data_IF_152248093827
#
_entry.id   IF_152248093827
#
_cell.length_a   1.000
_cell.length_b   1.000
_cell.length_c   1.000
_cell.angle_alpha   90.00
_cell.angle_beta   90.00
_cell.angle_gamma   90.00
#
_symmetry.space_group_name_H-M   'P 1'
#
loop_
_entity.id
_entity.type
_entity.pdbx_description
1 polymer ?
#
# COMPACT_ATOMS: atom_id res chain seq x y z
N UNK A 1 -26.71 -56.03 53.40
CA UNK A 1 -25.85 -57.18 53.15
C UNK A 1 -25.93 -57.18 51.73
N UNK A 2 -25.16 -56.79 51.10
CA UNK A 2 -25.00 -57.89 49.38
C UNK A 2 -25.14 -56.79 48.53
N UNK A 3 -24.27 -56.00 48.01
CA UNK A 3 -24.03 -55.69 47.33
C UNK A 3 -23.70 -56.75 45.75
N UNK A 4 -25.13 -56.83 45.01
CA UNK A 4 -24.50 -57.54 43.62
C UNK A 4 -24.40 -57.15 42.56
N UNK A 5 -23.31 -57.31 41.69
CA UNK A 5 -22.57 -56.17 40.46
C UNK A 5 -23.84 -57.14 39.28
N UNK A 6 -23.93 -56.46 38.44
CA UNK A 6 -23.81 -57.09 37.06
C UNK A 6 -23.91 -56.08 36.26
N UNK A 7 -22.70 -56.28 35.45
CA UNK A 7 -22.56 -55.52 33.93
C UNK A 7 -23.13 -55.48 32.80
N UNK A 8 -24.03 -54.56 32.66
CA UNK A 8 -24.59 -54.67 30.95
C UNK A 8 -23.67 -53.75 30.05
N UNK A 9 -23.30 -54.39 29.50
CA UNK A 9 -22.51 -53.57 28.18
C UNK A 9 -23.42 -53.16 27.06
N UNK A 10 -23.35 -51.47 26.86
CA UNK A 10 -23.72 -50.67 26.08
C UNK A 10 -23.30 -50.49 24.82
N UNK A 11 -23.75 -51.06 23.74
CA UNK A 11 -23.10 -50.64 22.36
C UNK A 11 -23.57 -49.78 21.98
N UNK A 12 -22.96 -48.35 21.91
CA UNK A 12 -23.34 -46.99 21.21
C UNK A 12 -23.21 -47.17 19.65
N UNK A 13 -23.72 -47.44 18.59
CA UNK A 13 -23.96 -47.42 17.82
C UNK A 13 -23.52 -45.44 17.54
N UNK A 14 -22.57 -44.66 17.34
CA UNK A 14 -22.69 -43.51 16.80
C UNK A 14 -22.97 -43.29 15.42
N UNK A 15 -23.77 -42.54 15.13
CA UNK A 15 -24.58 -42.25 13.74
C UNK A 15 -23.31 -40.73 13.46
N UNK A 16 -22.40 -40.99 12.63
CA UNK A 16 -21.55 -40.30 12.41
C UNK A 16 -22.67 -39.24 11.11
N UNK A 17 -22.99 -38.09 11.30
CA UNK A 17 -23.44 -37.34 10.42
C UNK A 17 -21.35 -37.10 9.03
N UNK A 18 -21.82 -37.67 8.52
CA UNK A 18 -21.60 -36.52 7.19
C UNK A 18 -21.32 -35.31 6.71
N UNK A 19 -20.91 -34.63 7.55
CA UNK A 19 -21.10 -33.24 6.74
C UNK A 19 -20.39 -33.37 5.14
N UNK A 20 -21.43 -32.90 4.43
CA UNK A 20 -20.54 -32.75 2.87
C UNK A 20 -19.78 -31.89 3.03
N UNK A 21 -18.09 -31.55 3.06
CA UNK A 21 -17.57 -30.86 2.84
C UNK A 21 -17.75 -30.30 1.31
N UNK A 22 -18.36 -29.46 0.99
CA UNK A 22 -18.44 -29.23 -0.52
C UNK A 22 -17.08 -28.71 -0.42
N UNK A 23 -16.33 -28.82 -1.73
CA UNK A 23 -15.39 -28.67 -2.03
C UNK A 23 -15.13 -27.70 -2.79
N UNK A 24 -14.70 -26.22 -1.92
CA UNK A 24 -14.28 -25.29 -2.80
C UNK A 24 -13.19 -25.72 -3.29
N UNK A 25 -13.13 -25.47 -5.00
CA UNK A 25 -12.47 -25.85 -5.97
C UNK A 25 -10.98 -24.76 -5.31
N UNK A 26 -9.86 -25.54 -4.97
CA UNK A 26 -8.79 -24.70 -4.41
C UNK A 26 -8.51 -24.48 -5.89
N UNK A 27 -8.40 -22.80 -6.29
CA UNK A 27 -7.69 -22.43 -7.65
C UNK A 27 -6.01 -23.15 -7.39
N UNK A 28 -5.61 -24.00 -7.47
CA UNK A 28 -4.11 -24.55 -7.82
C UNK A 28 -3.55 -23.60 -8.74
N UNK A 29 -2.78 -22.61 -7.31
CA UNK A 29 -1.95 -21.25 -7.81
C UNK A 29 -1.08 -22.15 -8.52
N UNK A 30 -0.81 -22.06 -10.06
CA UNK A 30 0.29 -22.52 -11.25
C UNK A 30 1.59 -22.49 -9.91
N UNK A 31 2.62 -23.56 -9.73
CA UNK A 31 3.79 -23.55 -9.07
C UNK A 31 4.45 -22.78 -9.84
N UNK A 32 4.74 -22.49 -11.32
CA UNK A 32 5.21 -21.73 -11.63
C UNK A 32 5.05 -19.82 -11.79
N UNK A 33 3.92 -19.47 -11.35
CA UNK A 33 3.91 -17.99 -10.56
C UNK A 33 5.09 -18.03 -9.85
N UNK A 34 6.02 -17.67 -10.23
CA UNK A 34 7.18 -16.95 -9.59
C UNK A 34 6.76 -15.85 -8.33
N UNK A 35 6.56 -15.94 -7.22
CA UNK A 35 6.45 -14.67 -6.41
C UNK A 35 6.86 -13.76 -7.37
N UNK A 36 5.74 -12.56 -7.45
CA UNK A 36 6.39 -11.09 -8.19
C UNK A 36 7.84 -10.77 -7.56
N UNK A 37 7.85 -10.57 -6.00
CA UNK A 37 8.95 -10.23 -5.41
C UNK A 37 10.10 -10.85 -6.01
N UNK A 38 9.86 -12.05 -6.83
CA UNK A 38 11.88 -12.57 -8.01
C UNK A 38 12.08 -11.58 -8.81
N UNK A 39 10.99 -10.80 -9.47
CA UNK A 39 11.37 -9.67 -10.43
C UNK A 39 11.61 -8.21 -10.27
N UNK A 40 11.87 -8.12 -8.98
CA UNK A 40 12.08 -6.67 -9.02
C UNK A 40 13.66 -6.79 -7.46
N UNK A 41 13.60 -8.26 -6.90
CA UNK A 41 14.58 -8.55 -5.86
C UNK A 41 15.89 -7.41 -6.17
N UNK A 42 16.25 -6.66 -7.50
CA UNK A 42 17.66 -6.24 -7.23
C UNK A 42 17.32 -4.97 -7.65
N UNK A 43 15.82 -4.68 -7.81
CA UNK A 43 15.58 -2.90 -7.77
C UNK A 43 16.03 -2.45 -6.21
N UNK A 44 16.51 -1.13 -6.66
CA UNK A 44 16.26 -0.02 -5.51
C UNK A 44 15.33 0.49 -5.30
N UNK A 45 14.45 0.94 -4.31
CA UNK A 45 13.19 1.75 -4.30
C UNK A 45 14.02 3.31 -3.98
N UNK A 46 13.03 4.01 -4.40
CA UNK A 46 13.04 5.31 -4.05
C UNK A 46 12.70 5.49 -3.18
N UNK A 47 11.64 5.28 -2.17
CA UNK A 47 11.27 5.40 -0.83
C UNK A 47 10.56 4.53 -0.74
N UNK A 48 10.44 4.09 0.36
CA UNK A 48 9.88 3.07 0.71
C UNK A 48 9.84 1.59 0.41
N UNK A 49 9.16 0.68 0.24
CA UNK A 49 8.79 -0.11 -0.72
C UNK A 49 8.57 0.15 -2.35
N UNK A 50 8.60 1.67 -2.52
CA UNK A 50 8.25 2.81 -4.04
C UNK A 50 9.41 2.66 -4.96
N UNK A 51 9.09 2.09 -5.89
CA UNK A 51 9.83 3.08 -7.34
C UNK A 51 9.53 4.06 -8.04
N UNK A 52 9.65 4.61 -8.55
CA UNK A 52 9.08 6.03 -9.59
C UNK A 52 8.94 5.44 -10.85
N UNK A 53 8.38 5.29 -11.60
CA UNK A 53 8.11 5.05 -12.77
C UNK A 53 7.61 5.88 -13.87
N UNK A 54 9.44 7.05 -14.34
CA UNK A 54 9.16 8.07 -14.72
C UNK A 54 8.78 8.15 -15.89
N UNK A 55 8.60 6.86 -16.56
CA UNK A 55 7.96 7.18 -18.12
C UNK A 55 6.67 6.42 -18.47
N UNK A 56 6.03 6.39 -16.94
CA UNK A 56 4.69 5.98 -17.22
C UNK A 56 3.79 7.12 -16.88
N UNK A 57 2.06 7.42 -16.93
CA UNK A 57 1.10 8.44 -16.45
C UNK A 57 0.00 7.08 -15.88
N UNK A 58 -1.04 8.10 -14.97
CA UNK A 58 -2.22 7.40 -14.54
C UNK A 58 -3.44 8.28 -15.56
N UNK A 59 -4.00 8.07 -16.21
CA UNK A 59 -5.55 8.43 -16.96
C UNK A 59 -6.61 7.54 -16.55
N UNK A 60 -7.80 7.96 -16.68
CA UNK A 60 -9.10 7.93 -16.55
C UNK A 60 -9.37 6.56 -17.18
N UNK A 61 -9.84 5.84 -17.19
CA UNK A 61 -10.03 4.27 -17.77
C UNK A 61 -11.19 4.86 -18.80
N UNK A 62 -11.60 5.31 -18.62
CA UNK A 62 -12.49 5.92 -19.75
C UNK A 62 -12.53 6.33 -20.94
N UNK A 63 -11.43 7.28 -20.76
CA UNK A 63 -10.85 7.96 -22.41
C UNK A 63 -9.53 7.32 -22.66
N UNK A 64 -9.13 6.35 -22.14
CA UNK A 64 -7.77 5.68 -22.94
C UNK A 64 -7.98 4.23 -23.36
N UNK A 65 -7.50 4.24 -24.78
CA UNK A 65 -7.29 3.11 -25.84
C UNK A 65 -6.84 1.67 -25.08
N UNK A 66 -7.53 0.88 -25.02
CA UNK A 66 -7.50 -0.43 -24.13
C UNK A 66 -5.75 -1.24 -24.41
N UNK A 67 -5.54 -0.38 -25.80
CA UNK A 67 -4.23 -1.47 -26.23
C UNK A 67 -2.78 -0.50 -26.05
N UNK A 68 -3.27 0.26 -25.42
CA UNK A 68 -2.19 1.79 -24.54
C UNK A 68 -2.10 1.32 -23.13
N UNK A 69 -2.71 0.02 -22.73
CA UNK A 69 -2.82 0.12 -21.34
C UNK A 69 -1.69 -1.04 -20.43
N UNK A 70 -1.06 -0.73 -19.54
CA UNK A 70 0.21 -1.37 -18.95
C UNK A 70 -0.71 -2.13 -17.74
N UNK A 71 -1.50 -1.91 -16.63
CA UNK A 71 -2.39 -2.04 -16.21
C UNK A 71 -3.65 -1.34 -15.18
N UNK A 72 -4.37 -1.70 -14.73
CA UNK A 72 -5.50 -1.11 -14.33
C UNK A 72 -5.58 -1.10 -12.85
N UNK A 73 -5.94 -0.03 -12.31
CA UNK A 73 -6.64 -0.05 -10.67
C UNK A 73 -7.22 0.97 -10.50
N UNK A 74 -8.68 0.64 -10.23
CA UNK A 74 -10.30 1.07 -9.88
C UNK A 74 -10.49 1.49 -11.29
N UNK A 75 -11.06 2.77 -11.59
CA UNK A 75 -11.22 4.30 -12.15
C UNK A 75 -9.71 4.44 -13.34
N UNK A 76 -8.62 3.98 -12.86
CA UNK A 76 -7.53 4.72 -13.45
C UNK A 76 -6.69 3.22 -14.15
N UNK A 77 -5.99 3.80 -15.51
CA UNK A 77 -5.48 2.74 -16.37
C UNK A 77 -4.26 3.34 -16.23
N UNK A 78 -2.81 2.95 -16.09
CA UNK A 78 -1.25 3.35 -16.01
C UNK A 78 -1.13 2.64 -17.98
N UNK A 79 -0.26 3.59 -18.64
CA UNK A 79 0.08 4.09 -19.87
C UNK A 79 1.60 4.37 -19.76
N UNK A 80 2.41 3.70 -20.87
CA UNK A 80 3.65 4.10 -21.32
C UNK A 80 3.46 6.14 -21.26
N UNK A 81 4.41 7.09 -20.72
CA UNK A 81 4.13 8.30 -21.13
C UNK A 81 5.56 9.05 -21.50
N UNK A 82 5.59 10.56 -21.13
CA UNK A 82 6.85 11.33 -21.69
C UNK A 82 7.61 10.86 -19.74
N UNK A 83 8.90 10.81 -20.21
CA UNK A 83 9.74 10.68 -19.11
C UNK A 83 9.61 11.98 -17.84
N UNK A 84 9.19 11.82 -16.97
CA UNK A 84 8.95 12.84 -15.83
C UNK A 84 10.27 13.46 -15.19
N UNK A 85 10.80 14.68 -15.18
CA UNK A 85 12.20 14.98 -15.11
C UNK A 85 11.76 15.45 -13.09
N UNK A 86 10.69 16.15 -13.11
CA UNK A 86 10.17 16.13 -11.52
C UNK A 86 9.21 15.27 -11.41
N UNK A 87 8.83 14.81 -9.66
CA UNK A 87 7.87 14.41 -9.37
C UNK A 87 7.18 14.65 -8.43
N UNK A 88 6.06 14.28 -8.88
CA UNK A 88 4.73 15.28 -8.55
C UNK A 88 3.51 14.55 -8.04
N UNK A 89 2.86 15.16 -7.98
CA UNK A 89 0.96 14.40 -7.50
C UNK A 89 0.71 13.51 -8.48
N UNK A 90 0.30 12.38 -8.64
CA UNK A 90 -0.27 11.63 -9.73
C UNK A 90 0.80 11.16 -10.46
N UNK A 91 2.24 11.16 -9.72
CA UNK A 91 3.14 10.45 -10.84
C UNK A 91 3.40 8.99 -10.13
N UNK A 92 3.34 8.22 -11.21
CA UNK A 92 3.19 6.80 -11.11
C UNK A 92 4.52 5.91 -10.47
N UNK A 93 4.08 5.22 -9.50
CA UNK A 93 4.77 4.04 -8.65
C UNK A 93 4.57 3.08 -8.45
N UNK A 94 6.17 2.12 -8.83
CA UNK A 94 5.45 0.60 -8.53
C UNK A 94 6.18 0.22 -7.07
N UNK A 95 5.21 -0.79 -6.44
CA UNK A 95 5.52 -1.34 -5.44
C UNK A 95 6.50 -2.47 -5.27
N UNK A 96 7.56 -2.49 -5.26
CA UNK A 96 8.48 -3.58 -5.74
C UNK A 96 8.20 -5.13 -5.19
N UNK A 97 7.08 -5.08 -3.76
CA UNK A 97 6.99 -6.38 -2.93
C UNK A 97 5.79 -6.78 -3.90
N UNK A 98 4.76 -5.97 -4.22
CA UNK A 98 3.92 -6.47 -4.92
C UNK A 98 4.16 -6.83 -6.38
N UNK A 99 4.99 -5.65 -6.98
CA UNK A 99 4.59 -4.99 -8.51
C UNK A 99 3.38 -4.60 -9.03
N UNK A 100 2.64 -3.76 -8.11
CA UNK A 100 1.52 -3.65 -8.13
C UNK A 100 2.05 -2.21 -8.77
N UNK A 101 1.15 -1.27 -9.77
CA UNK A 101 1.38 -0.03 -9.96
C UNK A 101 0.15 0.85 -8.81
N UNK A 102 0.40 2.44 -8.62
CA UNK A 102 -0.36 2.97 -8.28
C UNK A 102 0.48 4.82 -8.51
N UNK A 103 -0.13 5.53 -7.44
CA UNK A 103 0.09 6.64 -7.88
C UNK A 103 0.70 7.31 -6.29
N UNK A 104 1.59 8.53 -5.96
CA UNK A 104 1.59 9.89 -5.17
C UNK A 104 0.29 10.53 -5.20
N UNK A 105 -0.04 10.59 -3.78
CA UNK A 105 -0.97 11.65 -3.28
C UNK A 105 -0.11 13.25 -3.52
N UNK A 106 1.14 13.37 -3.51
CA UNK A 106 1.44 14.50 -3.49
C UNK A 106 1.60 14.96 -1.98
N UNK A 107 1.58 14.16 -1.50
CA UNK A 107 1.03 14.04 0.02
C UNK A 107 2.26 13.77 0.98
N UNK A 108 2.85 14.43 1.97
CA UNK A 108 3.87 13.70 3.50
C UNK A 108 2.86 13.29 4.21
N UNK A 109 3.66 12.32 5.02
CA UNK A 109 2.88 12.12 6.32
C UNK A 109 3.68 12.55 7.25
N UNK A 110 3.92 13.17 8.31
CA UNK A 110 5.24 13.35 9.09
C UNK A 110 5.09 13.28 10.67
N UNK A 111 6.04 12.37 11.28
CA UNK A 111 5.63 12.36 12.53
C UNK A 111 6.87 13.66 13.42
N UNK A 112 6.27 14.15 14.29
CA UNK A 112 6.99 15.00 14.79
C UNK A 112 7.29 14.87 16.35
N UNK A 113 8.33 15.71 17.02
CA UNK A 113 8.67 15.93 18.05
C UNK A 113 7.58 16.59 19.22
N UNK A 114 7.78 16.05 20.09
CA UNK A 114 6.91 16.83 21.00
C UNK A 114 6.67 18.30 21.00
N UNK A 115 5.90 19.14 20.69
CA UNK A 115 6.27 20.51 20.78
C UNK A 115 5.85 21.30 19.42
N UNK A 116 6.69 20.80 18.59
CA UNK A 116 7.65 21.16 16.94
C UNK A 116 6.16 21.04 16.47
N UNK A 117 6.05 23.05 16.07
CA UNK A 117 5.35 23.63 15.43
C UNK A 117 5.14 22.91 13.87
N UNK A 118 4.25 22.37 13.63
CA UNK A 118 3.90 22.47 12.14
C UNK A 118 3.54 23.17 11.28
N UNK A 119 3.40 24.52 11.70
CA UNK A 119 3.39 25.35 10.56
C UNK A 119 4.72 25.85 10.20
N UNK A 120 5.97 26.05 11.46
CA UNK A 120 6.93 26.25 11.28
C UNK A 120 7.53 24.91 10.27
N UNK A 121 7.48 24.02 10.44
CA UNK A 121 7.96 22.91 9.07
C UNK A 121 7.15 23.36 8.23
N UNK A 122 5.87 23.73 8.10
CA UNK A 122 5.74 23.75 6.62
C UNK A 122 6.43 25.24 6.09
N UNK A 123 6.54 26.04 6.96
CA UNK A 123 7.51 27.33 6.23
C UNK A 123 9.42 27.15 5.97
N UNK A 124 9.33 26.28 6.80
CA UNK A 124 11.11 26.03 6.42
C UNK A 124 11.47 24.99 5.38
N UNK A 125 10.10 23.94 5.26
CA UNK A 125 10.41 23.23 3.67
C UNK A 125 9.43 23.68 2.46
N UNK A 126 9.01 25.30 2.68
CA UNK A 126 8.32 25.06 1.64
C UNK A 126 7.28 24.46 1.29
N UNK A 127 6.28 23.96 2.29
CA UNK A 127 5.06 22.99 1.85
C UNK A 127 3.81 23.95 2.46
N UNK A 128 2.64 23.22 1.51
CA UNK A 128 1.67 23.78 2.68
C UNK A 128 1.13 22.74 3.41
N UNK A 129 0.79 23.08 4.83
CA UNK A 129 0.55 22.25 5.55
C UNK A 129 -1.23 21.54 5.86
N UNK A 130 -1.53 20.57 5.19
CA UNK A 130 -2.82 20.18 5.13
C UNK A 130 -3.50 19.86 6.13
N UNK A 131 -3.12 19.44 7.37
CA UNK A 131 -3.95 18.68 8.42
C UNK A 131 -2.84 18.59 9.83
N UNK A 132 -3.17 18.77 11.05
CA UNK A 132 -2.57 18.22 12.30
C UNK A 132 -3.84 17.47 12.57
N UNK A 133 -3.46 16.04 13.50
CA UNK A 133 -4.43 15.19 14.02
C UNK A 133 -4.21 15.32 15.63
N UNK A 134 -5.38 16.00 16.06
CA UNK A 134 -5.19 16.54 17.24
C UNK A 134 -4.87 15.20 18.27
N UNK A 135 -4.13 15.80 19.81
CA UNK A 135 -3.57 14.53 20.12
C UNK A 135 -1.99 13.93 19.80
N UNK A 136 -1.94 13.61 18.53
CA UNK A 136 -0.71 13.14 18.12
C UNK A 136 0.32 14.03 17.92
N UNK A 137 1.05 13.59 17.14
CA UNK A 137 2.62 13.85 16.67
C UNK A 137 2.55 14.02 15.63
N UNK A 138 0.97 14.06 14.97
CA UNK A 138 1.04 13.79 12.97
C UNK A 138 0.51 14.73 12.53
N UNK A 139 1.37 14.83 11.61
CA UNK A 139 0.60 16.02 10.18
C UNK A 139 1.40 15.75 9.11
N UNK A 140 0.10 16.25 8.23
CA UNK A 140 -0.06 15.97 6.92
C UNK A 140 0.48 17.28 5.99
N UNK A 141 1.24 17.47 5.19
CA UNK A 141 1.94 18.37 4.34
C UNK A 141 1.53 18.10 2.63
N UNK A 142 1.42 19.07 1.79
CA UNK A 142 1.17 18.92 0.45
C UNK A 142 2.48 19.51 -0.08
N UNK A 143 3.17 19.09 -1.07
CA UNK A 143 3.91 19.14 -2.05
C UNK A 143 3.36 20.50 -3.05
N UNK A 144 4.05 21.66 -3.28
CA UNK A 144 3.41 22.60 -3.92
C UNK A 144 3.51 22.13 -5.36
N UNK A 145 3.01 22.65 -6.25
CA UNK A 145 2.96 22.18 -7.88
C UNK A 145 4.15 21.96 -8.48
N UNK A 146 4.74 22.99 -8.16
CA UNK A 146 5.89 23.06 -9.11
C UNK A 146 7.34 22.36 -8.32
N UNK A 147 7.12 22.00 -7.39
CA UNK A 147 7.89 21.19 -6.62
C UNK A 147 8.56 19.73 -6.86
N UNK A 148 9.49 19.17 -6.31
CA UNK A 148 9.75 17.84 -6.64
C UNK A 148 9.55 16.88 -4.92
N UNK A 149 9.09 15.57 -5.11
CA UNK A 149 8.67 14.99 -4.06
C UNK A 149 9.35 14.78 -3.55
N UNK A 150 10.55 13.66 -4.56
CA UNK A 150 11.33 12.86 -4.07
C UNK A 150 12.71 13.97 -3.18
N UNK A 151 12.90 14.99 -3.77
CA UNK A 151 14.03 16.22 -3.19
C UNK A 151 12.91 16.97 -1.78
N UNK A 152 12.48 16.74 -1.65
CA UNK A 152 11.14 17.76 -0.45
C UNK A 152 11.14 16.25 0.63
N UNK A 153 10.84 14.94 0.12
CA UNK A 153 11.56 14.05 0.66
C UNK A 153 12.54 13.64 2.11
N UNK A 154 13.73 13.94 0.96
CA UNK A 154 15.37 14.15 1.67
C UNK A 154 15.43 15.20 2.17
N UNK A 155 15.30 16.24 2.06
CA UNK A 155 15.07 17.47 2.87
C UNK A 155 14.66 17.74 4.11
N UNK A 156 12.93 16.75 4.30
CA UNK A 156 11.92 17.28 5.71
C UNK A 156 13.02 16.37 6.82
N UNK A 157 13.41 15.16 6.18
CA UNK A 157 14.53 13.86 6.92
C UNK A 157 15.62 14.96 7.50
N UNK A 158 16.01 16.08 7.30
CA UNK A 158 17.04 16.60 7.83
C UNK A 158 16.52 17.97 8.91
N UNK A 159 15.46 18.12 9.15
CA UNK A 159 15.15 19.29 9.82
C UNK A 159 14.24 18.38 11.16
N UNK A 160 15.24 19.45 11.93
CA UNK A 160 14.81 19.15 13.65
C UNK A 160 13.55 19.24 13.98
N UNK A 161 12.93 18.55 14.63
CA UNK A 161 11.85 18.49 15.06
C UNK A 161 10.65 17.70 13.62
N UNK A 162 11.57 16.75 12.67
CA UNK A 162 10.80 15.55 12.21
C UNK A 162 11.59 14.78 12.87
N UNK A 163 10.97 13.13 12.91
CA UNK A 163 11.22 12.28 13.27
C UNK A 163 11.23 11.38 12.44
N UNK A 164 10.20 11.24 11.96
CA UNK A 164 9.75 10.19 10.35
C UNK A 164 8.89 10.75 9.03
N UNK A 165 9.37 10.95 8.34
CA UNK A 165 8.49 11.07 6.98
C UNK A 165 7.89 10.13 5.91
N UNK A 166 6.98 10.36 5.64
CA UNK A 166 6.53 9.23 4.94
C UNK A 166 5.59 9.97 3.75
N UNK A 167 5.94 9.17 2.48
CA UNK A 167 5.31 9.62 0.81
C UNK A 167 3.76 8.96 1.38
N UNK A 168 2.86 9.50 0.85
CA UNK A 168 1.80 9.40 0.52
C UNK A 168 1.23 8.68 -0.90
N UNK A 169 0.80 7.35 -0.95
CA UNK A 169 0.65 6.45 -1.93
C UNK A 169 -1.01 6.02 -1.92
N UNK A 170 -1.46 6.11 -2.86
CA UNK A 170 -3.14 5.62 -3.51
C UNK A 170 -3.47 4.42 -3.59
N UNK A 171 -2.85 3.58 -2.85
CA UNK A 171 -3.03 2.45 -2.27
C UNK A 171 -4.00 1.40 -1.67
N UNK A 172 -4.85 0.78 -1.95
CA UNK A 172 -5.86 0.09 -1.33
C UNK A 172 -5.04 -1.26 -0.68
N UNK A 173 -4.48 -0.94 0.87
CA UNK A 173 -3.47 -2.30 1.70
C UNK A 173 -4.58 -3.92 1.69
N UNK A 174 -5.59 -3.67 1.63
CA UNK A 174 -6.58 -4.81 1.09
C UNK A 174 -7.38 -4.85 -0.17
N UNK A 175 -7.93 -6.02 -0.29
CA UNK A 175 -8.77 -6.34 -1.58
C UNK A 175 -10.22 -6.15 -0.62
N UNK A 176 -11.21 -5.45 -1.09
CA UNK A 176 -12.01 -5.36 -1.10
C UNK A 176 -13.44 -6.85 -0.82
N UNK A 177 -13.48 -7.74 0.26
CA UNK A 177 -14.11 -8.77 -0.50
C UNK A 177 -15.20 -8.81 -0.82
#
# INVERSE_FOLDING_TARGET
MKLNKMIILVASIGFSYNALATEQTAVIKDPNQQPVYQAFKNEVPDFGPYKVERSMSSVPTSIVNPADVVAKKGALSFVSGQKLQKIGKGAVVRNLLTGDLSTVTGNFILLLEDGTSANEIANAAGLNLVSVFPGTPIAVFSIPESGDLLTAFEQLKAIDGVLETKIEVAENMFKSN
#
